data_IF_475394106855
#
_entry.id   IF_475394106855
#
_cell.length_a   1.000
_cell.length_b   1.000
_cell.length_c   1.000
_cell.angle_alpha   90.00
_cell.angle_beta   90.00
_cell.angle_gamma   90.00
#
_symmetry.space_group_name_H-M   'P 1'
#
loop_
_entity.id
_entity.type
_entity.pdbx_description
1 polymer ?
#
# COMPACT_ATOMS: atom_id res chain seq x y z
N UNK A 1 -33.08 2.12 32.78
CA UNK A 1 -31.76 2.21 32.61
C UNK A 1 -31.76 1.49 31.54
N UNK A 2 -31.40 2.16 30.15
CA UNK A 2 -31.97 1.45 28.30
C UNK A 2 -30.20 1.38 28.50
N UNK A 3 -29.95 -0.01 28.28
CA UNK A 3 -28.45 -0.21 27.54
C UNK A 3 -28.82 -0.02 25.86
N UNK A 4 -27.77 0.72 25.72
CA UNK A 4 -27.59 1.23 24.02
C UNK A 4 -26.99 -0.18 23.38
N UNK A 5 -27.55 -0.93 22.67
CA UNK A 5 -27.09 -2.02 21.46
C UNK A 5 -26.31 -1.17 20.31
N UNK A 6 -25.54 -0.82 20.81
CA UNK A 6 -24.63 -0.31 19.26
C UNK A 6 -23.49 -0.30 19.37
N UNK A 7 -22.44 -0.76 20.49
CA UNK A 7 -21.10 -0.50 20.61
C UNK A 7 -20.33 -0.52 19.26
N UNK A 8 -20.56 -0.17 17.97
CA UNK A 8 -18.95 0.02 17.46
C UNK A 8 -17.79 0.63 17.90
N UNK A 9 -17.08 -0.05 17.99
CA UNK A 9 -15.82 0.12 18.41
C UNK A 9 -15.54 1.45 18.54
N UNK A 10 -15.06 2.43 19.55
CA UNK A 10 -15.23 3.54 20.04
C UNK A 10 -13.64 4.03 19.69
N UNK A 11 -13.37 4.19 18.20
CA UNK A 11 -12.52 4.58 17.75
C UNK A 11 -11.08 5.90 18.60
N UNK A 12 -12.43 6.56 19.04
CA UNK A 12 -11.99 7.74 19.60
C UNK A 12 -10.99 7.44 21.19
N UNK A 13 -11.21 6.41 21.88
CA UNK A 13 -10.80 5.50 23.05
C UNK A 13 -9.06 5.54 22.31
N UNK A 14 -9.19 4.96 20.98
CA UNK A 14 -7.72 4.10 20.54
C UNK A 14 -7.02 5.40 20.03
N UNK A 15 -7.23 7.04 19.78
CA UNK A 15 -6.66 8.01 19.16
C UNK A 15 -5.95 8.92 19.69
N UNK A 16 -5.56 8.02 21.07
CA UNK A 16 -4.31 8.90 21.70
C UNK A 16 -2.73 8.06 20.47
N UNK A 17 -2.19 9.47 20.02
CA UNK A 17 -1.07 9.15 19.34
C UNK A 17 0.17 8.06 20.12
N UNK A 18 0.10 8.11 21.59
CA UNK A 18 1.02 7.63 21.96
C UNK A 18 0.60 6.10 22.47
N UNK A 19 -0.68 6.04 22.62
CA UNK A 19 -1.36 4.49 22.59
C UNK A 19 -1.13 3.74 21.51
N UNK A 20 -1.58 4.46 20.38
CA UNK A 20 -1.44 3.34 18.53
C UNK A 20 0.24 3.17 18.45
N UNK A 21 1.17 3.89 19.27
CA UNK A 21 2.72 3.50 19.18
C UNK A 21 2.47 2.84 20.01
N UNK A 22 2.31 2.48 21.13
CA UNK A 22 2.56 0.98 21.96
C UNK A 22 1.51 0.18 21.56
N UNK A 23 0.54 0.40 20.89
CA UNK A 23 0.34 -0.72 20.28
C UNK A 23 0.93 -1.48 18.86
N UNK A 24 1.16 -0.42 17.88
CA UNK A 24 2.40 -0.97 16.78
C UNK A 24 3.41 -1.53 17.79
N UNK A 25 4.15 -1.27 18.21
CA UNK A 25 5.41 -2.10 19.31
C UNK A 25 4.49 -2.82 20.04
N UNK A 26 3.39 -3.53 20.58
CA UNK A 26 2.97 -4.45 20.85
C UNK A 26 3.11 -5.92 19.26
N UNK A 27 1.97 -4.90 18.53
CA UNK A 27 1.96 -6.01 17.19
C UNK A 27 3.10 -6.07 16.60
N UNK A 28 4.28 -5.54 16.87
CA UNK A 28 5.60 -5.79 15.86
C UNK A 28 6.33 -7.03 17.38
N UNK A 29 6.28 -7.05 17.91
CA UNK A 29 6.93 -7.66 19.04
C UNK A 29 6.53 -9.32 19.36
N UNK A 30 5.40 -9.40 18.95
CA UNK A 30 4.70 -10.65 18.43
C UNK A 30 4.55 -11.40 19.29
N UNK A 31 4.53 -12.59 19.58
CA UNK A 31 4.27 -13.64 20.96
C UNK A 31 5.35 -13.22 22.04
N UNK A 32 6.71 -13.22 21.74
CA UNK A 32 7.53 -12.69 22.90
C UNK A 32 7.18 -11.55 23.76
N UNK A 33 6.19 -10.90 23.35
CA UNK A 33 5.85 -9.78 23.88
C UNK A 33 7.15 -8.54 24.51
N UNK A 34 7.01 -7.55 25.17
CA UNK A 34 8.00 -6.58 25.46
C UNK A 34 7.50 -6.18 27.01
N UNK A 35 8.60 -5.53 27.15
CA UNK A 35 8.28 -4.89 28.32
C UNK A 35 8.09 -3.34 28.84
N UNK A 36 7.18 -3.14 29.65
CA UNK A 36 7.03 -1.79 29.61
C UNK A 36 8.30 -0.98 30.18
N UNK A 37 9.13 -1.20 30.56
CA UNK A 37 10.65 -0.33 30.01
C UNK A 37 11.19 -0.71 28.54
N UNK A 38 11.00 -1.16 28.26
CA UNK A 38 11.51 -1.33 26.61
C UNK A 38 10.52 -0.63 25.42
N UNK A 39 9.20 -0.39 26.26
CA UNK A 39 8.29 0.70 25.67
C UNK A 39 8.39 1.89 25.87
N UNK A 40 8.84 2.19 27.11
CA UNK A 40 9.33 3.18 27.44
C UNK A 40 9.94 3.91 26.66
N UNK A 41 11.80 3.15 26.73
CA UNK A 41 12.46 3.68 25.84
C UNK A 41 12.54 3.71 24.43
N UNK A 42 11.38 2.90 23.72
CA UNK A 42 11.58 2.85 22.47
C UNK A 42 10.36 4.21 22.21
N UNK A 43 9.67 4.46 23.14
CA UNK A 43 8.30 5.83 22.60
C UNK A 43 9.00 6.92 22.80
N UNK A 44 9.83 7.03 23.69
CA UNK A 44 10.39 8.15 24.43
C UNK A 44 9.40 8.12 25.72
N UNK A 45 8.73 7.38 26.18
CA UNK A 45 7.54 8.05 26.72
C UNK A 45 8.05 7.96 28.88
N UNK A 46 7.35 8.25 29.19
CA UNK A 46 7.63 8.34 30.95
C UNK A 46 7.26 6.70 31.25
N UNK A 47 8.01 6.00 32.23
CA UNK A 47 7.28 4.71 33.05
C UNK A 47 6.01 4.69 33.62
N UNK A 48 5.60 6.32 33.75
CA UNK A 48 3.97 6.28 34.80
C UNK A 48 3.20 6.65 33.75
N UNK A 49 3.58 6.80 32.05
CA UNK A 49 2.97 7.30 30.74
C UNK A 49 2.61 5.88 29.96
N UNK A 50 3.44 4.82 29.96
CA UNK A 50 3.65 3.58 29.59
C UNK A 50 2.63 3.04 30.66
N UNK A 51 2.95 2.74 31.81
CA UNK A 51 1.90 1.99 33.02
C UNK A 51 0.53 2.59 32.47
N UNK A 52 0.42 4.10 32.54
CA UNK A 52 -1.44 4.12 32.44
C UNK A 52 -1.90 3.91 30.85
N UNK A 53 -0.99 3.96 29.72
CA UNK A 53 -1.44 3.36 28.45
C UNK A 53 -1.27 1.91 28.99
N UNK A 54 -0.49 1.38 28.99
CA UNK A 54 -0.75 -0.03 29.25
C UNK A 54 -1.92 -1.05 29.76
N UNK A 55 -2.10 0.08 30.85
CA UNK A 55 -3.59 -1.14 31.72
C UNK A 55 -4.32 -0.47 31.24
N UNK A 56 -4.88 0.56 30.64
CA UNK A 56 -6.38 0.81 29.33
C UNK A 56 -6.08 -0.41 28.17
N UNK A 57 -4.51 -0.52 28.04
CA UNK A 57 -5.14 -1.29 26.94
C UNK A 57 -5.82 -2.72 27.32
N UNK A 58 -4.80 -3.00 28.34
CA UNK A 58 -5.78 -4.46 29.06
C UNK A 58 -7.06 -4.59 29.16
N UNK A 59 -7.25 -3.46 30.08
CA UNK A 59 -9.13 -3.05 30.71
C UNK A 59 -9.75 -3.21 29.08
N UNK A 60 -9.46 -2.35 27.90
CA UNK A 60 -9.92 -2.58 26.85
C UNK A 60 -9.85 -4.08 26.18
N UNK A 61 -9.23 -4.97 26.41
CA UNK A 61 -8.47 -6.25 26.32
C UNK A 61 -8.04 -6.25 24.66
N UNK A 62 -7.36 -5.34 24.81
CA UNK A 62 -6.65 -4.83 23.34
C UNK A 62 -5.24 -5.52 23.71
N UNK A 63 -4.65 -5.23 24.85
CA UNK A 63 -3.10 -6.45 25.35
C UNK A 63 -3.16 -7.76 26.51
N UNK A 64 -2.50 -8.13 26.99
CA UNK A 64 -2.27 -8.80 28.00
C UNK A 64 -0.58 -9.32 28.43
N UNK A 65 -0.66 -9.46 29.38
CA UNK A 65 0.52 -10.52 29.81
C UNK A 65 1.15 -11.77 29.37
N UNK A 66 1.82 -11.67 28.39
CA UNK A 66 2.42 -12.98 27.98
C UNK A 66 3.99 -13.67 28.71
N UNK A 67 3.48 -13.44 30.00
CA UNK A 67 4.56 -14.50 30.76
C UNK A 67 5.76 -13.20 31.77
N UNK A 68 6.59 -13.89 32.26
CA UNK A 68 7.62 -12.96 32.46
C UNK A 68 9.48 -13.32 32.08
N UNK A 69 9.97 -12.34 31.47
CA UNK A 69 11.47 -12.76 30.77
C UNK A 69 12.34 -12.68 32.23
N UNK A 70 13.14 -13.42 32.38
CA UNK A 70 14.62 -13.20 33.12
C UNK A 70 15.50 -12.32 33.15
N UNK A 71 15.81 -11.77 34.34
CA UNK A 71 16.12 -10.45 34.01
C UNK A 71 17.92 -10.63 34.96
N UNK A 72 19.16 -10.20 34.33
CA UNK A 72 20.35 -10.36 34.70
C UNK A 72 20.15 -9.73 35.53
N UNK A 73 19.73 -9.77 37.18
CA UNK A 73 20.06 -9.34 38.46
C UNK A 73 18.96 -8.79 39.17
N UNK A 74 17.75 -8.92 38.60
CA UNK A 74 16.96 -8.23 38.97
C UNK A 74 15.30 -8.68 39.16
N UNK A 75 14.30 -8.79 39.92
CA UNK A 75 13.32 -8.83 39.34
C UNK A 75 12.73 -9.06 38.49
N UNK A 76 12.21 -10.69 37.83
CA UNK A 76 11.66 -10.91 36.52
C UNK A 76 10.57 -9.93 36.04
N UNK A 77 10.85 -9.61 34.65
CA UNK A 77 9.91 -8.05 33.99
C UNK A 77 8.39 -8.98 33.54
N UNK A 78 7.27 -8.84 33.89
CA UNK A 78 6.43 -8.81 33.02
C UNK A 78 6.33 -8.22 31.73
N UNK A 79 6.16 -9.26 30.61
CA UNK A 79 5.94 -8.90 29.32
C UNK A 79 4.89 -8.79 28.63
N UNK A 80 3.91 -7.63 28.26
CA UNK A 80 2.85 -7.56 27.24
C UNK A 80 2.68 -8.04 25.85
N UNK A 81 1.89 -8.38 25.33
CA UNK A 81 1.49 -8.83 23.75
C UNK A 81 0.41 -8.24 23.36
N UNK A 82 -0.57 -8.00 21.97
CA UNK A 82 -1.47 -7.67 21.47
C UNK A 82 -2.10 -9.30 21.99
N UNK A 83 -3.01 -8.50 22.20
CA UNK A 83 -4.55 -9.60 21.63
C UNK A 83 -4.90 -10.26 20.39
N UNK A 84 -4.78 -10.27 19.44
CA UNK A 84 -4.72 -10.68 18.49
C UNK A 84 -6.49 -10.53 18.11
N UNK A 85 -7.14 -11.45 18.87
CA UNK A 85 -8.57 -11.84 18.55
C UNK A 85 -9.44 -10.22 19.22
N UNK A 86 -8.44 -9.46 19.52
CA UNK A 86 -9.44 -8.25 20.39
C UNK A 86 -10.35 -7.43 19.57
N UNK A 87 -10.28 -7.72 18.13
CA UNK A 87 -10.72 -6.67 16.92
C UNK A 87 -10.16 -7.05 15.52
N UNK A 88 -11.27 -7.09 14.75
CA UNK A 88 -11.36 -7.75 13.09
C UNK A 88 -11.30 -6.63 12.28
N UNK A 89 -10.45 -6.70 10.90
CA UNK A 89 -10.62 -5.61 10.10
C UNK A 89 -11.32 -6.94 8.90
N UNK A 90 -11.92 -6.31 8.04
CA UNK A 90 -12.43 -7.15 6.47
C UNK A 90 -11.24 -6.30 5.34
N UNK A 91 -11.02 -6.98 4.63
CA UNK A 91 -10.14 -6.43 3.56
C UNK A 91 -10.65 -6.97 2.17
N UNK A 92 -10.84 -5.86 1.49
CA UNK A 92 -11.13 -6.39 0.45
C UNK A 92 -10.60 -5.92 -0.94
N UNK A 93 -10.50 -7.19 -1.75
CA UNK A 93 -9.56 -6.90 -2.86
C UNK A 93 -10.55 -6.45 -4.70
N UNK A 94 -10.79 -5.83 -5.23
CA UNK A 94 -11.62 -5.57 -6.22
C UNK A 94 -10.82 -5.70 -7.18
N UNK A 95 -11.02 -6.50 -7.97
CA UNK A 95 -9.89 -6.72 -9.25
C UNK A 95 -11.04 -6.59 -10.25
N UNK A 96 -10.70 -6.80 -11.69
CA UNK A 96 -11.65 -6.60 -12.72
C UNK A 96 -12.98 -7.97 -12.66
N UNK A 97 -12.27 -8.82 -12.63
CA UNK A 97 -12.97 -10.15 -12.92
C UNK A 97 -12.93 -10.94 -11.76
N UNK A 98 -12.81 -10.16 -10.08
CA UNK A 98 -12.98 -11.33 -9.04
C UNK A 98 -13.49 -10.03 -7.94
N UNK A 99 -13.63 -10.26 -7.03
CA UNK A 99 -13.47 -9.84 -5.94
C UNK A 99 -12.98 -10.83 -4.35
N UNK A 100 -12.40 -10.72 -3.88
CA UNK A 100 -11.85 -11.35 -3.07
C UNK A 100 -12.03 -10.10 -1.31
N UNK A 101 -12.70 -11.28 -0.44
CA UNK A 101 -13.12 -10.85 0.84
C UNK A 101 -12.02 -11.61 1.68
N UNK A 102 -11.83 -11.23 3.00
CA UNK A 102 -10.57 -11.57 3.65
C UNK A 102 -11.08 -10.57 5.21
N UNK A 103 -11.42 -11.52 6.03
CA UNK A 103 -11.50 -11.28 7.10
C UNK A 103 -10.07 -11.64 8.03
N UNK A 104 -9.23 -10.53 8.96
CA UNK A 104 -8.47 -10.79 10.03
C UNK A 104 -7.83 -10.28 11.42
N UNK A 105 -7.32 -10.62 11.84
CA UNK A 105 -7.24 -10.14 13.40
C UNK A 105 -6.53 -9.13 13.30
N UNK A 106 -6.48 -8.08 14.53
CA UNK A 106 -5.50 -6.98 14.64
C UNK A 106 -3.78 -7.20 14.34
N UNK A 107 -3.47 -8.27 13.64
CA UNK A 107 -2.49 -8.36 13.60
C UNK A 107 -2.39 -8.62 11.80
N UNK A 108 -3.70 -8.58 11.08
CA UNK A 108 -3.57 -8.57 9.75
C UNK A 108 -3.52 -9.91 9.32
N UNK A 109 -3.44 -10.96 10.29
CA UNK A 109 -3.23 -12.47 9.89
C UNK A 109 -4.33 -12.76 9.18
N UNK A 110 -4.96 -12.96 8.40
CA UNK A 110 -6.35 -14.02 7.54
C UNK A 110 -6.60 -14.91 8.30
N UNK A 111 -7.79 -14.52 8.93
CA UNK A 111 -9.32 -15.58 9.27
C UNK A 111 -10.04 -16.16 8.18
N UNK A 112 -10.52 -16.01 7.53
CA UNK A 112 -10.84 -16.55 6.16
C UNK A 112 -10.92 -16.13 5.14
N UNK A 113 -11.17 -16.59 3.82
CA UNK A 113 -11.56 -15.41 2.63
C UNK A 113 -12.03 -16.25 1.74
N UNK A 114 -12.55 -15.64 1.11
CA UNK A 114 -13.81 -15.99 0.03
C UNK A 114 -13.58 -15.60 -1.13
N UNK A 115 -13.63 -15.61 -2.12
CA UNK A 115 -13.55 -14.98 -3.63
C UNK A 115 -14.88 -15.23 -4.50
N UNK A 116 -15.26 -14.48 -5.22
CA UNK A 116 -16.31 -14.04 -5.89
C UNK A 116 -16.15 -13.95 -7.55
N UNK A 117 -16.47 -14.29 -8.40
CA UNK A 117 -16.49 -13.27 -9.71
C UNK A 117 -17.36 -12.15 -9.79
N UNK A 118 -16.63 -11.84 -10.41
CA UNK A 118 -17.72 -10.43 -10.74
C UNK A 118 -16.98 -9.44 -11.95
N UNK A 119 -17.51 -8.93 -13.18
CA UNK A 119 -17.19 -8.20 -14.07
C UNK A 119 -17.08 -6.94 -13.65
N UNK A 120 -16.13 -6.24 -13.40
CA UNK A 120 -15.47 -4.67 -12.77
C UNK A 120 -16.46 -3.74 -13.84
N UNK A 121 -16.33 -3.75 -15.05
CA UNK A 121 -17.55 -3.11 -16.15
C UNK A 121 -19.29 -3.01 -15.93
N UNK A 122 -19.64 -4.27 -15.23
CA UNK A 122 -20.79 -4.60 -14.98
C UNK A 122 -21.19 -3.36 -14.28
N UNK A 123 -20.39 -2.29 -13.49
CA UNK A 123 -20.78 -1.25 -12.81
C UNK A 123 -20.81 -1.25 -11.66
N UNK A 124 -20.69 0.00 -10.65
CA UNK A 124 -20.67 0.01 -8.94
C UNK A 124 -22.10 -0.93 -8.86
N UNK A 125 -23.30 -0.79 -9.11
CA UNK A 125 -24.40 -1.22 -8.34
C UNK A 125 -24.62 -2.81 -8.61
N UNK A 126 -24.33 -3.55 -9.22
CA UNK A 126 -23.80 -4.76 -9.39
C UNK A 126 -22.44 -5.32 -8.61
N UNK A 127 -21.98 -4.51 -9.05
CA UNK A 127 -20.80 -5.13 -8.26
C UNK A 127 -20.41 -4.63 -6.94
N UNK A 128 -20.98 -3.69 -5.65
CA UNK A 128 -21.18 -3.49 -4.56
C UNK A 128 -21.91 -4.67 -4.12
N UNK A 129 -23.21 -4.67 -4.83
CA UNK A 129 -24.21 -5.96 -4.16
C UNK A 129 -23.78 -6.93 -4.02
N UNK A 130 -22.69 -7.59 -4.99
CA UNK A 130 -22.17 -9.11 -4.87
C UNK A 130 -20.77 -8.67 -3.50
N UNK A 131 -20.10 -7.40 -3.58
CA UNK A 131 -18.97 -7.42 -2.67
C UNK A 131 -19.73 -6.87 -1.14
N UNK A 132 -20.82 -6.24 -0.59
CA UNK A 132 -21.82 -6.26 0.20
C UNK A 132 -22.19 -7.58 0.69
N UNK A 133 -22.43 -8.60 -0.19
CA UNK A 133 -23.30 -9.76 0.13
C UNK A 133 -21.91 -10.91 0.44
N UNK A 134 -20.88 -10.53 0.20
CA UNK A 134 -19.59 -11.45 0.65
C UNK A 134 -18.82 -11.07 1.51
N UNK A 135 -18.97 -9.41 2.24
CA UNK A 135 -18.82 -9.42 3.37
C UNK A 135 -19.76 -10.22 4.31
N UNK A 136 -21.00 -9.94 4.17
CA UNK A 136 -22.03 -10.44 5.22
C UNK A 136 -22.43 -11.30 5.29
N UNK A 137 -21.86 -12.32 4.32
CA UNK A 137 -22.21 -13.77 4.18
C UNK A 137 -20.61 -14.48 5.13
N UNK A 138 -19.29 -13.74 5.20
CA UNK A 138 -18.14 -13.55 6.04
C UNK A 138 -18.34 -13.19 6.97
N UNK A 139 -19.04 -12.71 7.26
CA UNK A 139 -19.21 -12.00 8.56
C UNK A 139 -20.51 -12.97 9.47
N UNK A 140 -21.08 -13.38 8.67
CA UNK A 140 -22.78 -14.76 9.43
C UNK A 140 -21.76 -16.29 9.70
N UNK A 141 -20.38 -16.24 9.64
CA UNK A 141 -19.79 -17.53 9.39
C UNK A 141 -19.52 -17.57 10.78
N UNK A 142 -19.44 -18.60 11.81
CA UNK A 142 -18.73 -18.51 12.84
C UNK A 142 -17.03 -18.16 13.16
N UNK A 143 -16.93 -17.42 13.73
CA UNK A 143 -15.36 -16.88 13.88
C UNK A 143 -14.75 -18.98 13.58
N UNK A 144 -13.96 -18.68 12.86
CA UNK A 144 -13.04 -20.05 13.43
C UNK A 144 -12.02 -20.42 13.95
N UNK A 145 -12.01 -21.39 14.77
CA UNK A 145 -11.35 -21.68 15.98
C UNK A 145 -9.89 -20.67 16.09
N UNK A 146 -8.94 -20.42 16.89
CA UNK A 146 -7.95 -19.86 16.70
C UNK A 146 -7.07 -20.75 16.20
N UNK A 147 -6.32 -20.64 14.80
CA UNK A 147 -5.70 -21.49 14.26
C UNK A 147 -4.38 -21.82 14.97
N UNK A 148 -3.58 -23.21 15.65
CA UNK A 148 -2.69 -23.12 16.43
C UNK A 148 -1.04 -22.24 15.52
N UNK A 149 -1.00 -21.37 16.07
CA UNK A 149 0.84 -20.57 15.28
C UNK A 149 1.65 -21.14 15.56
N UNK A 150 2.18 -21.70 14.61
CA UNK A 150 3.10 -22.52 14.81
C UNK A 150 4.21 -21.62 15.11
N UNK A 151 5.07 -21.88 16.10
CA UNK A 151 6.24 -20.87 16.68
C UNK A 151 7.38 -20.86 15.48
N UNK A 152 7.83 -19.23 15.23
CA UNK A 152 8.72 -19.18 14.04
C UNK A 152 9.96 -20.35 14.10
N UNK A 153 10.68 -20.28 13.01
CA UNK A 153 11.45 -21.08 12.72
C UNK A 153 12.49 -20.19 13.35
N UNK A 154 13.37 -21.19 14.85
CA UNK A 154 14.86 -20.39 15.53
C UNK A 154 15.60 -19.46 14.54
N UNK A 155 15.65 -18.39 14.63
CA UNK A 155 16.13 -17.20 14.00
C UNK A 155 17.67 -17.79 14.02
N UNK A 156 18.43 -18.42 12.71
CA UNK A 156 19.83 -18.65 12.69
C UNK A 156 20.35 -17.24 12.71
N UNK A 157 21.45 -17.36 13.24
CA UNK A 157 22.22 -16.64 14.01
C UNK A 157 23.11 -15.88 12.52
N UNK A 158 23.06 -14.33 12.36
CA UNK A 158 23.47 -13.65 11.63
C UNK A 158 24.52 -14.52 11.53
N UNK A 159 25.83 -14.97 10.39
CA UNK A 159 26.53 -14.70 10.29
C UNK A 159 27.47 -14.26 10.82
N UNK A 160 28.64 -14.55 11.09
CA UNK A 160 29.58 -14.27 12.10
C UNK A 160 30.49 -13.69 11.02
N UNK A 161 30.80 -12.09 11.14
CA UNK A 161 31.18 -11.04 9.87
C UNK A 161 32.70 -11.91 9.96
N UNK A 162 33.20 -12.14 8.51
CA UNK A 162 34.14 -13.34 7.76
C UNK A 162 34.85 -11.66 8.33
N UNK A 163 36.08 -11.96 9.40
CA UNK A 163 37.60 -11.33 9.58
C UNK A 163 37.96 -11.29 7.99
N UNK A 164 38.20 -9.90 7.47
CA UNK A 164 39.07 -10.27 6.26
C UNK A 164 40.50 -10.45 6.16
N UNK A 165 41.27 -11.32 5.80
CA UNK A 165 42.70 -11.58 5.70
C UNK A 165 43.32 -10.30 5.71
N UNK A 166 44.40 -10.77 6.21
CA UNK A 166 45.23 -9.12 6.59
C UNK A 166 45.85 -8.90 5.69
N UNK A 167 45.34 -7.21 5.26
CA UNK A 167 45.46 -6.74 4.17
C UNK A 167 47.46 -6.79 3.56
N UNK A 168 47.34 -7.41 2.21
CA UNK A 168 48.98 -7.22 1.48
C UNK A 168 49.13 -5.84 1.38
N UNK A 169 50.27 -5.57 2.17
CA UNK A 169 51.55 -4.22 1.69
C UNK A 169 51.05 -3.91 0.44
N UNK A 170 50.88 -2.21 0.74
CA UNK A 170 51.06 -1.79 -1.45
C UNK A 170 52.41 -2.33 -1.64
N UNK A 171 52.69 -2.23 -3.26
CA UNK A 171 53.63 -2.72 -3.88
C UNK A 171 54.21 -1.12 -3.79
N UNK A 172 55.48 -0.88 -3.44
CA UNK A 172 56.56 0.42 -3.56
C UNK A 172 56.10 1.24 -4.74
N UNK A 173 55.80 2.59 -4.51
CA UNK A 173 55.61 3.48 -6.12
C UNK A 173 57.08 3.22 -6.82
N UNK A 174 57.29 3.03 -8.54
CA UNK A 174 57.78 3.37 -9.04
C UNK A 174 58.49 4.94 -9.08
N UNK A 175 59.47 5.15 -8.95
CA UNK A 175 60.68 6.13 -9.64
C UNK A 175 59.98 7.60 -10.64
N UNK A 176 60.19 9.08 -10.57
CA UNK A 176 59.60 9.77 -11.33
C UNK A 176 60.35 9.26 -12.80
N UNK A 177 59.56 9.46 -14.15
CA UNK A 177 60.12 9.57 -15.10
C UNK A 177 59.28 11.01 -15.75
N UNK A 178 60.18 11.51 -16.48
CA UNK A 178 60.13 13.39 -16.44
C UNK A 178 59.26 13.60 -17.60
N UNK A 179 58.63 14.87 -17.06
CA UNK A 179 57.95 15.47 -17.97
C UNK A 179 58.48 15.53 -19.83
N UNK A 180 58.12 15.77 -20.88
CA UNK A 180 58.16 17.08 -21.77
C UNK A 180 56.99 17.88 -22.24
N UNK A 181 56.89 19.06 -22.30
CA UNK A 181 56.25 19.79 -23.44
C UNK A 181 54.80 20.59 -23.15
N UNK A 182 54.78 21.48 -22.98
CA UNK A 182 53.32 22.56 -23.34
C UNK A 182 52.98 22.38 -24.92
N UNK A 183 51.86 22.60 -25.25
CA UNK A 183 51.28 23.48 -26.44
C UNK A 183 49.95 23.89 -25.84
N UNK A 184 50.05 25.36 -26.10
CA UNK A 184 49.43 26.27 -26.19
C UNK A 184 47.67 26.51 -26.51
N UNK A 185 47.22 27.31 -26.11
CA UNK A 185 45.45 27.94 -26.20
C UNK A 185 45.09 27.78 -27.33
N UNK A 186 43.92 27.55 -27.92
CA UNK A 186 43.30 27.42 -29.09
C UNK A 186 42.25 28.72 -28.87
N UNK A 187 41.45 29.51 -28.93
CA UNK A 187 40.59 30.95 -28.99
C UNK A 187 39.50 30.46 -28.85
N UNK A 188 38.56 31.20 -28.66
CA UNK A 188 36.79 31.49 -28.66
C UNK A 188 36.35 31.57 -29.70
N UNK A 189 35.55 31.72 -30.38
CA UNK A 189 34.78 32.43 -30.87
C UNK A 189 32.89 32.00 -31.14
N UNK A 190 32.50 32.52 -30.36
CA UNK A 190 31.13 33.67 -30.79
C UNK A 190 30.04 33.23 -30.73
N UNK A 191 29.11 34.14 -30.40
CA UNK A 191 27.97 33.73 -30.49
C UNK A 191 26.63 33.90 -31.44
N UNK A 192 26.01 33.39 -31.38
CA UNK A 192 24.61 33.14 -32.53
C UNK A 192 23.51 33.34 -31.47
N UNK A 193 22.60 34.80 -32.32
CA UNK A 193 21.60 35.57 -31.94
C UNK A 193 19.79 34.83 -31.62
N UNK A 194 19.43 34.97 -31.19
CA UNK A 194 18.35 35.16 -30.88
C UNK A 194 17.12 34.88 -32.27
N UNK A 195 15.97 34.25 -32.08
CA UNK A 195 14.90 34.48 -32.79
C UNK A 195 13.40 34.25 -32.59
N UNK A 196 12.92 34.56 -31.68
CA UNK A 196 10.96 34.43 -31.47
C UNK A 196 10.52 35.33 -33.11
N UNK A 197 9.37 34.41 -33.28
CA UNK A 197 8.26 35.39 -33.07
C UNK A 197 6.98 34.41 -32.71
N UNK A 198 6.17 35.26 -32.39
CA UNK A 198 4.48 34.96 -31.82
C UNK A 198 3.91 34.60 -32.94
N UNK A 199 2.80 33.98 -32.92
CA UNK A 199 1.39 33.96 -33.93
C UNK A 199 -0.09 33.35 -32.66
N UNK A 200 -0.40 34.21 -32.87
CA UNK A 200 -1.91 34.15 -32.11
C UNK A 200 -2.53 33.41 -32.87
N UNK A 201 -3.48 32.60 -32.08
CA UNK A 201 -5.02 32.20 -32.92
C UNK A 201 -6.15 32.09 -31.85
N UNK A 202 -6.71 32.79 -32.15
CA UNK A 202 -8.49 32.82 -31.88
C UNK A 202 -9.06 31.83 -31.25
N UNK A 203 -10.29 32.26 -30.12
CA UNK A 203 -10.87 31.23 -29.61
C UNK A 203 -11.88 30.37 -30.16
N UNK A 204 -12.28 29.16 -30.18
CA UNK A 204 -13.53 28.45 -30.55
C UNK A 204 -14.47 28.72 -29.43
N UNK A 205 -15.61 28.45 -29.94
CA UNK A 205 -16.92 29.09 -28.99
C UNK A 205 -17.85 27.85 -28.74
N UNK A 206 -17.97 28.55 -27.56
CA UNK A 206 -19.08 27.39 -26.67
C UNK A 206 -20.26 27.08 -27.52
N UNK A 207 -20.56 25.51 -27.39
CA UNK A 207 -22.14 25.46 -27.82
C UNK A 207 -22.88 25.18 -26.47
N UNK A 208 -23.75 25.79 -27.11
CA UNK A 208 -25.04 25.80 -25.70
C UNK A 208 -25.81 24.96 -25.43
N UNK A 209 -26.94 24.91 -24.24
CA UNK A 209 -26.52 24.05 -23.70
C UNK A 209 -28.49 23.14 -24.36
N UNK A 210 -28.39 21.92 -24.39
CA UNK A 210 -29.96 20.87 -24.54
C UNK A 210 -30.31 20.24 -23.22
N UNK A 211 -31.69 21.09 -23.86
CA UNK A 211 -32.98 20.81 -22.63
C UNK A 211 -32.99 19.19 -22.59
N UNK A 212 -33.20 19.23 -20.99
CA UNK A 212 -33.54 17.72 -20.30
C UNK A 212 -34.99 17.47 -21.24
N UNK A 213 -35.16 16.13 -21.27
CA UNK A 213 -36.36 15.40 -21.69
C UNK A 213 -37.12 14.84 -19.72
N UNK A 214 -38.45 15.18 -19.96
CA UNK A 214 -39.71 14.74 -19.17
C UNK A 214 -39.36 13.52 -18.36
N UNK A 215 -39.51 13.36 -16.78
CA UNK A 215 -40.00 12.86 -16.04
C UNK A 215 -40.55 11.14 -16.28
N UNK A 216 -40.09 10.24 -16.24
CA UNK A 216 -40.56 9.01 -15.96
C UNK A 216 -40.05 8.18 -14.71
N UNK A 217 -41.69 8.00 -14.45
CA UNK A 217 -42.49 7.34 -12.71
C UNK A 217 -41.52 6.97 -11.77
N UNK A 218 -41.78 7.41 -11.14
CA UNK A 218 -41.33 6.91 -9.34
C UNK A 218 -42.14 5.99 -8.96
N UNK A 219 -40.90 5.02 -9.08
CA UNK A 219 -41.36 3.38 -8.66
C UNK A 219 -40.23 3.79 -6.87
N UNK A 220 -41.26 3.52 -6.21
CA UNK A 220 -41.23 3.73 -4.43
C UNK A 220 -39.70 3.15 -4.11
N UNK A 221 -39.13 4.11 -2.99
CA UNK A 221 -38.59 3.10 -2.65
C UNK A 221 -38.29 1.68 -1.67
N UNK A 222 -37.26 0.95 -2.17
CA UNK A 222 -37.13 -0.53 -1.93
C UNK A 222 -36.08 0.00 -0.67
N UNK A 223 -36.87 -0.21 0.50
CA UNK A 223 -36.08 -0.53 1.91
C UNK A 223 -34.70 -0.79 2.15
N UNK A 224 -34.12 -0.13 2.57
CA UNK A 224 -32.57 0.10 2.67
C UNK A 224 -32.48 -0.98 3.55
N UNK A 225 -31.71 -2.04 3.35
CA UNK A 225 -31.32 -3.11 4.66
C UNK A 225 -30.29 -2.32 5.54
N UNK A 226 -31.42 -2.53 6.64
CA UNK A 226 -30.71 -2.16 8.30
C UNK A 226 -28.66 -2.81 7.99
N UNK A 227 -28.46 -2.17 9.25
CA UNK A 227 -26.69 -1.97 9.62
C UNK A 227 -26.66 -3.73 9.35
N UNK A 228 -25.26 -4.07 9.32
CA UNK A 228 -24.99 -5.60 9.51
C UNK A 228 -24.47 -5.42 10.80
N UNK A 229 -25.46 -6.19 11.44
CA UNK A 229 -24.87 -7.04 12.84
C UNK A 229 -24.15 -8.16 12.86
N UNK A 230 -22.88 -7.12 13.36
CA UNK A 230 -21.58 -8.45 13.66
C UNK A 230 -22.36 -9.32 14.53
N UNK A 231 -21.52 -10.96 14.32
CA UNK A 231 -21.89 -11.88 15.10
C UNK A 231 -21.78 -11.63 16.94
N UNK A 232 -22.54 -11.70 17.43
CA UNK A 232 -21.97 -11.43 18.93
C UNK A 232 -20.89 -12.29 19.63
N UNK A 233 -20.17 -11.25 19.85
CA UNK A 233 -18.50 -10.91 19.99
C UNK A 233 -17.20 -10.83 19.15
N UNK A 234 -17.94 -10.25 17.73
CA UNK A 234 -16.56 -9.70 16.67
C UNK A 234 -17.15 -8.40 16.79
N UNK A 235 -15.88 -8.02 17.49
CA UNK A 235 -15.21 -6.37 17.27
C UNK A 235 -14.84 -6.32 15.63
N UNK A 236 -15.44 -5.88 15.20
CA UNK A 236 -15.13 -5.15 13.78
C UNK A 236 -15.10 -3.81 13.93
N UNK A 237 -13.68 -3.15 13.58
CA UNK A 237 -13.47 -1.58 13.16
C UNK A 237 -13.78 -1.10 11.90
N UNK A 238 -14.02 -2.10 11.01
CA UNK A 238 -13.98 -1.31 9.69
C UNK A 238 -13.92 -2.30 8.32
N UNK A 239 -13.68 -1.79 7.19
CA UNK A 239 -13.60 -2.37 5.92
C UNK A 239 -12.60 -1.52 4.82
N UNK A 240 -11.39 -2.24 4.75
CA UNK A 240 -11.14 -1.76 3.76
C UNK A 240 -11.14 -2.38 2.22
N UNK A 241 -10.83 -1.52 1.34
CA UNK A 241 -11.49 -1.73 -0.20
C UNK A 241 -10.46 -1.25 -0.76
N UNK A 242 -9.77 -2.16 -1.56
CA UNK A 242 -8.47 -2.20 -2.80
C UNK A 242 -8.88 -2.40 -3.90
N UNK A 243 -8.96 -1.31 -5.15
CA UNK A 243 -9.11 -1.39 -5.90
C UNK A 243 -8.16 -0.92 -7.37
N UNK A 244 -8.28 -1.26 -8.60
CA UNK A 244 -7.68 -0.70 -9.45
C UNK A 244 -7.44 1.10 -9.87
N UNK A 245 -6.76 1.88 -9.52
CA UNK A 245 -6.22 3.00 -9.91
C UNK A 245 -6.98 3.48 -11.73
N UNK A 246 -7.18 4.68 -11.86
CA UNK A 246 -6.81 5.79 -10.95
C UNK A 246 -8.02 5.69 -9.89
N UNK A 247 -7.87 6.55 -8.63
CA UNK A 247 -8.89 6.50 -7.27
C UNK A 247 -8.48 7.93 -6.72
N UNK A 248 -9.45 8.46 -5.73
CA UNK A 248 -8.59 9.71 -4.92
C UNK A 248 -9.11 9.23 -3.65
N UNK A 249 -7.85 8.64 -2.95
CA UNK A 249 -8.32 8.18 -1.51
C UNK A 249 -8.36 8.47 -0.15
N UNK A 250 -8.60 9.93 -0.30
CA UNK A 250 -9.27 10.67 0.62
C UNK A 250 -10.79 10.88 0.77
N UNK A 251 -11.03 10.97 -0.47
CA UNK A 251 -12.82 11.12 -0.44
C UNK A 251 -13.17 10.15 -0.82
N UNK A 252 -12.77 8.85 -1.23
CA UNK A 252 -13.08 7.44 -1.57
C UNK A 252 -14.23 7.28 -2.69
N UNK A 253 -12.94 8.26 -3.83
CA UNK A 253 -13.86 8.16 -4.93
C UNK A 253 -12.99 7.42 -5.98
N UNK A 254 -13.88 6.54 -6.60
CA UNK A 254 -13.50 5.94 -8.11
C UNK A 254 -12.53 7.21 -9.25
N UNK A 255 -12.19 6.74 -9.48
CA UNK A 255 -11.27 7.39 -11.21
C UNK A 255 -11.89 7.00 -12.00
N UNK A 256 -11.11 7.00 -13.34
CA UNK A 256 -11.62 6.74 -14.74
C UNK A 256 -10.55 5.08 -14.47
N UNK A 257 -11.12 4.21 -14.20
CA UNK A 257 -10.62 2.86 -14.27
C UNK A 257 -10.67 2.19 -15.82
N UNK A 258 -9.64 1.93 -16.55
CA UNK A 258 -9.28 1.17 -17.46
C UNK A 258 -10.10 0.46 -17.54
N UNK A 259 -11.00 -0.06 -18.31
CA UNK A 259 -12.00 -0.82 -19.14
C UNK A 259 -13.10 -1.03 -18.37
N UNK A 260 -13.34 -0.03 -17.12
CA UNK A 260 -14.46 0.40 -16.27
C UNK A 260 -14.79 1.36 -16.28
N UNK A 261 -14.68 2.61 -17.23
CA UNK A 261 -15.06 3.74 -17.60
C UNK A 261 -16.57 4.27 -16.22
N UNK A 262 -17.23 3.46 -15.83
CA UNK A 262 -18.66 3.73 -15.39
C UNK A 262 -18.10 4.21 -14.20
N UNK A 263 -16.86 3.75 -13.72
CA UNK A 263 -16.61 4.05 -12.44
C UNK A 263 -16.24 5.46 -12.20
N UNK A 264 -15.90 6.15 -12.91
CA UNK A 264 -15.25 7.62 -12.89
C UNK A 264 -16.15 8.48 -11.72
N UNK A 265 -15.44 9.02 -11.07
CA UNK A 265 -16.40 9.78 -10.12
C UNK A 265 -17.10 9.36 -9.07
N UNK A 266 -17.71 7.70 -8.62
CA UNK A 266 -17.95 7.32 -8.01
C UNK A 266 -17.61 7.24 -7.06
N UNK A 267 -18.72 7.40 -5.69
CA UNK A 267 -18.73 7.43 -4.25
C UNK A 267 -18.26 6.39 -3.62
N UNK A 268 -17.52 5.62 -3.64
CA UNK A 268 -17.16 4.06 -3.52
C UNK A 268 -17.45 3.87 -1.95
N UNK A 269 -16.52 4.51 -0.96
CA UNK A 269 -16.72 4.89 0.33
C UNK A 269 -18.02 5.15 0.72
N UNK A 270 -18.26 5.83 0.56
CA UNK A 270 -20.15 6.49 1.28
C UNK A 270 -21.06 5.33 0.88
N UNK A 271 -20.67 5.31 -0.36
CA UNK A 271 -21.70 3.83 -1.59
C UNK A 271 -21.55 2.70 -0.41
N UNK A 272 -20.62 1.85 0.04
CA UNK A 272 -20.80 1.15 0.92
C UNK A 272 -20.46 1.47 2.42
N UNK A 273 -19.99 2.36 2.93
CA UNK A 273 -21.00 2.91 4.37
C UNK A 273 -22.25 2.62 4.50
N UNK A 274 -22.98 2.91 3.72
CA UNK A 274 -24.25 3.59 3.39
C UNK A 274 -24.85 1.92 3.78
N UNK A 275 -24.28 1.15 3.16
CA UNK A 275 -24.82 -0.10 2.56
C UNK A 275 -24.16 -1.60 3.90
N UNK A 276 -23.36 -1.28 4.63
CA UNK A 276 -22.74 -1.97 5.57
C UNK A 276 -22.39 -1.76 6.79
N UNK A 277 -22.69 -0.30 7.40
CA UNK A 277 -23.04 0.49 8.57
C UNK A 277 -21.55 0.59 9.51
N UNK A 278 -20.35 0.62 8.64
CA UNK A 278 -19.01 0.35 9.17
C UNK A 278 -17.95 1.59 8.41
N UNK A 279 -17.45 1.55 9.15
CA UNK A 279 -16.43 2.81 8.11
C UNK A 279 -15.66 2.26 7.36
N UNK A 280 -15.29 3.19 6.13
CA UNK A 280 -14.53 2.59 5.06
C UNK A 280 -13.88 3.10 4.16
N UNK A 281 -12.20 2.34 4.08
CA UNK A 281 -11.02 2.96 3.58
C UNK A 281 -10.75 2.50 2.46
N UNK A 282 -11.04 3.29 1.09
CA UNK A 282 -10.22 2.99 0.01
C UNK A 282 -8.81 3.52 -0.38
N UNK A 283 -8.08 2.48 -1.06
CA UNK A 283 -6.98 2.60 -1.77
C UNK A 283 -6.65 1.60 -2.72
N UNK A 284 -5.42 1.87 -3.48
CA UNK A 284 -4.92 1.35 -4.47
C UNK A 284 -4.69 0.25 -4.57
N UNK A 285 -5.35 -0.85 -5.05
CA UNK A 285 -4.39 -2.66 -4.87
C UNK A 285 -3.43 -2.52 -5.01
N UNK A 286 -2.10 -1.82 -5.87
CA UNK A 286 -0.92 -1.68 -5.43
C UNK A 286 -0.35 -1.24 -3.84
N UNK A 287 -1.06 0.09 -3.26
CA UNK A 287 -0.72 0.63 -2.16
C UNK A 287 -1.07 -0.45 -1.25
N UNK A 288 -2.19 -1.54 -1.26
CA UNK A 288 -2.37 -2.15 -0.25
C UNK A 288 -2.03 -3.23 0.30
N UNK A 289 -1.36 -3.79 -1.47
CA UNK A 289 -0.53 -4.59 -0.81
C UNK A 289 1.19 -4.70 -0.02
N UNK A 290 1.93 -3.10 -0.84
CA UNK A 290 2.68 -2.54 -0.11
C UNK A 290 2.40 -2.17 1.33
N UNK A 291 1.38 -1.83 1.64
CA UNK A 291 1.34 -1.97 3.05
C UNK A 291 1.43 -3.16 3.63
N UNK A 292 0.93 -4.37 3.19
CA UNK A 292 0.54 -5.35 4.09
C UNK A 292 2.12 -5.99 3.82
N UNK A 293 2.69 -5.72 3.16
CA UNK A 293 4.48 -5.58 2.90
C UNK A 293 5.59 -5.11 4.40
N UNK A 294 5.00 -3.65 3.82
CA UNK A 294 5.49 -2.95 5.30
C UNK A 294 5.22 -3.24 6.69
N UNK A 295 4.21 -3.74 7.05
CA UNK A 295 3.95 -3.57 8.10
C UNK A 295 4.53 -5.08 8.86
N UNK A 296 5.03 -5.81 8.03
CA UNK A 296 5.91 -7.31 8.26
C UNK A 296 7.01 -6.71 9.51
N UNK A 297 7.49 -7.79 10.62
CA UNK A 297 8.33 -7.96 10.96
C UNK A 297 9.83 -7.48 10.10
N UNK A 298 10.76 -6.65 10.18
CA UNK A 298 12.12 -6.89 9.19
C UNK A 298 11.81 -6.29 7.94
N UNK A 299 10.54 -5.59 7.38
CA UNK A 299 10.44 -5.12 6.16
C UNK A 299 11.49 -3.87 6.14
N UNK A 300 11.92 -3.62 4.43
CA UNK A 300 12.77 -3.22 4.18
C UNK A 300 11.70 -1.65 4.34
N UNK A 301 12.75 -0.67 4.73
CA UNK A 301 12.00 1.10 5.50
C UNK A 301 11.46 1.82 4.11
N UNK A 302 12.19 1.39 2.57
CA UNK A 302 12.01 1.73 1.39
C UNK A 302 11.97 0.65 0.41
N UNK A 303 11.01 0.40 -0.54
CA UNK A 303 10.80 -0.47 -1.71
C UNK A 303 10.04 0.04 -2.28
N UNK A 304 10.06 -1.08 -3.57
CA UNK A 304 8.64 -0.64 -4.14
C UNK A 304 8.38 -1.69 -5.00
N UNK A 305 6.51 -2.15 -4.71
CA UNK A 305 6.27 -3.54 -4.42
C UNK A 305 5.53 -3.44 -6.58
N UNK A 306 5.77 -3.79 -6.98
CA UNK A 306 5.41 -3.74 -8.64
C UNK A 306 4.80 -4.81 -9.00
N UNK A 307 3.76 -4.83 -9.12
CA UNK A 307 2.43 -5.53 -9.76
C UNK A 307 2.00 -5.90 -11.30
N UNK A 308 2.13 -7.32 -11.56
CA UNK A 308 2.03 -7.36 -12.54
C UNK A 308 1.01 -8.64 -12.84
N UNK A 309 -0.12 -7.89 -13.21
CA UNK A 309 -1.58 -9.33 -13.77
C UNK A 309 -2.03 -8.95 -14.72
N UNK A 310 -3.59 -8.53 -14.76
CA UNK A 310 -4.13 -7.89 -15.83
C UNK A 310 -3.79 -6.23 -16.46
N UNK A 311 -3.01 -5.58 -15.67
CA UNK A 311 -2.36 -4.12 -15.71
C UNK A 311 -1.41 -4.13 -14.74
N UNK A 312 -0.45 -3.27 -15.53
CA UNK A 312 1.05 -3.01 -14.37
C UNK A 312 0.80 -1.57 -13.40
N UNK A 313 1.16 -1.72 -12.08
CA UNK A 313 0.91 -0.70 -11.09
C UNK A 313 2.12 -1.12 -10.24
N UNK A 314 2.28 0.35 -9.62
CA UNK A 314 3.35 -0.13 -8.49
C UNK A 314 2.99 0.45 -7.01
N UNK A 315 2.71 -0.07 -6.04
CA UNK A 315 2.94 0.59 -4.33
C UNK A 315 4.35 0.94 -3.70
N UNK A 316 4.68 2.00 -3.76
CA UNK A 316 5.77 2.68 -2.89
C UNK A 316 5.30 2.75 -1.97
N UNK A 317 6.63 2.55 -1.26
CA UNK A 317 7.16 2.81 0.39
C UNK A 317 8.14 3.49 0.45
N UNK A 318 7.93 4.70 1.05
CA UNK A 318 8.83 5.57 1.26
C UNK A 318 9.05 5.66 3.19
N UNK A 319 10.34 5.57 3.79
CA UNK A 319 10.19 5.47 5.06
C UNK A 319 9.51 4.88 6.32
N UNK A 320 8.97 3.36 5.58
CA UNK A 320 8.42 2.41 6.06
C UNK A 320 6.49 2.89 5.71
N UNK A 321 6.18 3.90 4.62
CA UNK A 321 4.82 4.33 5.00
C UNK A 321 4.44 4.59 3.07
N UNK A 322 3.33 3.85 2.94
CA UNK A 322 2.80 4.10 1.50
C UNK A 322 2.91 5.65 1.23
N UNK A 323 3.67 5.92 0.02
CA UNK A 323 3.62 7.23 -0.91
C UNK A 323 2.31 6.87 -1.85
N UNK A 324 1.49 7.80 -1.58
CA UNK A 324 0.40 7.92 -2.23
C UNK A 324 0.35 9.26 -3.28
N UNK A 325 0.70 10.39 -2.94
CA UNK A 325 1.06 11.37 -3.65
C UNK A 325 -0.60 12.20 -3.09
N UNK A 326 -0.16 13.74 -3.97
CA UNK A 326 -1.63 14.63 -3.25
C UNK A 326 -2.86 14.07 -3.96
N UNK A 327 -2.88 13.27 -4.89
CA UNK A 327 -3.93 12.83 -5.57
C UNK A 327 -3.95 11.41 -5.87
N UNK A 328 -3.38 10.67 -5.31
CA UNK A 328 -3.04 9.24 -5.09
C UNK A 328 -2.60 8.62 -6.03
N UNK A 329 -2.06 9.75 -7.37
CA UNK A 329 -1.30 9.31 -8.64
C UNK A 329 0.28 8.45 -8.10
N UNK A 330 0.99 8.41 -7.07
CA UNK A 330 2.05 8.00 -7.18
C UNK A 330 2.19 6.02 -7.03
N UNK A 331 3.06 5.99 -8.01
CA UNK A 331 2.97 4.43 -8.35
C UNK A 331 1.99 3.95 -9.61
N UNK A 332 1.97 4.60 -10.58
CA UNK A 332 1.34 4.51 -11.91
C UNK A 332 2.44 4.53 -12.91
N UNK A 333 3.07 3.47 -12.00
CA UNK A 333 4.21 3.03 -13.24
C UNK A 333 4.38 2.04 -14.58
N UNK A 334 3.08 1.61 -14.84
CA UNK A 334 3.22 1.20 -15.78
C UNK A 334 2.54 2.09 -16.86
N UNK A 335 2.31 3.30 -16.77
CA UNK A 335 1.82 4.66 -17.44
C UNK A 335 3.00 5.34 -17.67
N UNK A 336 4.25 5.09 -17.20
CA UNK A 336 5.52 5.66 -17.75
C UNK A 336 6.17 5.18 -19.17
N UNK A 337 6.19 5.97 -19.93
CA UNK A 337 6.87 6.41 -21.40
C UNK A 337 8.05 5.76 -21.14
N UNK A 338 8.41 4.72 -21.22
CA UNK A 338 9.62 4.04 -22.07
C UNK A 338 9.97 4.00 -23.43
N UNK A 339 9.02 4.05 -24.03
CA UNK A 339 9.45 4.37 -25.68
C UNK A 339 8.52 5.16 -26.54
N UNK A 340 9.34 6.02 -27.18
CA UNK A 340 8.84 7.78 -27.26
C UNK A 340 7.97 7.32 -27.90
N UNK A 341 8.01 6.47 -29.42
CA UNK A 341 7.23 6.11 -30.73
C UNK A 341 6.66 4.55 -30.44
N UNK A 342 6.29 4.03 -29.28
CA UNK A 342 6.00 2.71 -28.96
C UNK A 342 4.78 2.65 -29.11
N UNK A 343 4.28 1.87 -29.18
CA UNK A 343 2.86 1.09 -29.19
C UNK A 343 1.48 1.97 -28.44
N UNK A 344 0.12 2.22 -29.03
CA UNK A 344 -0.62 3.34 -28.43
C UNK A 344 -1.29 2.13 -26.75
N UNK A 345 -1.37 2.99 -25.73
CA UNK A 345 -1.91 3.03 -24.50
C UNK A 345 -3.25 3.07 -24.30
N UNK A 346 -4.00 2.22 -23.65
CA UNK A 346 -5.50 2.78 -22.97
C UNK A 346 -5.45 4.02 -22.10
N UNK A 347 -4.18 4.25 -21.65
CA UNK A 347 -4.28 5.83 -20.68
C UNK A 347 -4.42 7.23 -22.09
N UNK A 348 -4.23 6.93 -23.08
CA UNK A 348 -4.40 7.70 -24.17
C UNK A 348 -2.55 8.29 -24.65
N UNK A 349 -1.79 7.66 -24.02
CA UNK A 349 -0.45 7.72 -24.38
C UNK A 349 0.14 6.91 -25.21
N UNK A 350 1.81 6.71 -24.97
CA UNK A 350 2.24 5.92 -26.34
C UNK A 350 3.46 5.35 -25.73
N UNK A 351 3.98 3.95 -25.92
CA UNK A 351 4.99 3.64 -25.10
C UNK A 351 5.33 3.21 -24.08
N UNK A 352 3.92 3.24 -23.06
CA UNK A 352 3.74 3.06 -21.56
C UNK A 352 4.58 1.25 -21.52
N UNK A 353 5.33 1.01 -20.31
CA UNK A 353 5.46 -0.26 -19.42
C UNK A 353 4.77 -1.05 -20.03
N UNK A 354 3.12 -0.43 -19.23
CA UNK A 354 2.20 -1.62 -19.13
C UNK A 354 1.83 -2.22 -20.87
N UNK A 355 1.92 -1.08 -21.76
CA UNK A 355 1.31 -1.53 -22.94
C UNK A 355 1.98 -2.56 -23.48
N UNK A 356 3.60 -2.39 -23.29
CA UNK A 356 5.14 -3.07 -24.16
C UNK A 356 5.15 -4.36 -22.96
N UNK A 357 4.81 -4.47 -21.78
CA UNK A 357 4.85 -5.57 -21.18
C UNK A 357 3.83 -6.93 -21.31
N UNK A 358 2.24 -6.11 -21.54
CA UNK A 358 1.66 -6.84 -21.81
C UNK A 358 1.16 -7.45 -22.93
N UNK A 359 2.13 -6.68 -23.82
CA UNK A 359 2.13 -7.14 -25.46
C UNK A 359 3.09 -8.41 -25.17
N UNK A 360 4.36 -8.45 -24.67
CA UNK A 360 5.33 -9.33 -24.68
C UNK A 360 4.38 -10.39 -23.89
N UNK A 361 3.93 -10.55 -22.93
CA UNK A 361 3.20 -11.49 -22.24
C UNK A 361 2.25 -12.26 -23.10
N UNK A 362 1.56 -11.71 -23.75
CA UNK A 362 0.75 -11.98 -24.60
C UNK A 362 1.12 -12.80 -26.04
N UNK A 363 2.35 -12.45 -26.48
CA UNK A 363 3.20 -13.19 -27.16
C UNK A 363 4.08 -14.33 -26.81
N UNK A 364 3.84 -14.60 -25.34
CA UNK A 364 5.02 -15.49 -24.75
C UNK A 364 5.99 -15.58 -24.52
N UNK A 365 6.52 -13.89 -24.59
CA UNK A 365 8.12 -13.66 -24.55
C UNK A 365 8.36 -13.02 -23.06
N UNK A 366 8.04 -13.88 -22.24
CA UNK A 366 8.00 -13.46 -20.48
C UNK A 366 9.92 -12.90 -20.27
N UNK A 367 10.77 -13.40 -20.84
CA UNK A 367 12.02 -12.64 -20.79
C UNK A 367 12.00 -11.27 -21.46
N UNK A 368 11.06 -11.01 -22.79
CA UNK A 368 11.22 -10.06 -23.35
C UNK A 368 10.53 -8.80 -21.88
N UNK A 369 9.72 -9.18 -21.42
CA UNK A 369 8.89 -8.64 -20.35
C UNK A 369 9.04 -8.39 -19.31
N UNK A 370 10.02 -9.24 -18.82
CA UNK A 370 10.69 -9.30 -17.45
C UNK A 370 12.07 -7.78 -17.70
N UNK A 371 12.65 -7.85 -19.44
CA UNK A 371 13.57 -7.13 -19.51
C UNK A 371 12.91 -5.63 -19.88
N UNK A 372 11.78 -5.06 -20.00
CA UNK A 372 11.04 -4.52 -20.36
C UNK A 372 10.72 -3.70 -18.82
N UNK A 373 9.96 -4.84 -17.73
CA UNK A 373 9.77 -4.21 -16.48
C UNK A 373 10.72 -4.05 -15.76
N UNK A 374 12.14 -4.40 -15.91
CA UNK A 374 13.69 -4.25 -15.36
C UNK A 374 13.54 -2.96 -15.38
N UNK A 375 13.43 -2.05 -16.93
CA UNK A 375 13.75 -0.46 -17.24
C UNK A 375 13.00 0.26 -16.48
N UNK A 376 11.37 0.15 -16.39
CA UNK A 376 10.70 0.77 -15.17
C UNK A 376 11.48 0.61 -13.71
N UNK A 377 11.95 -0.75 -13.43
CA UNK A 377 11.89 -0.32 -11.90
C UNK A 377 13.70 0.32 -12.18
N UNK A 378 14.34 0.14 -12.71
CA UNK A 378 15.52 0.81 -12.91
C UNK A 378 15.40 1.95 -12.85
N UNK A 379 14.02 2.82 -13.76
CA UNK A 379 13.69 4.29 -12.99
C UNK A 379 13.29 4.66 -12.04
N UNK A 380 12.52 3.68 -11.14
CA UNK A 380 12.03 3.83 -9.45
C UNK A 380 13.52 4.13 -8.71
N UNK A 381 14.38 3.20 -8.81
CA UNK A 381 15.53 2.77 -8.08
C UNK A 381 16.43 4.22 -8.02
N UNK A 382 16.47 4.73 -9.24
CA UNK A 382 17.28 6.18 -9.79
C UNK A 382 16.40 7.07 -9.25
N UNK A 383 15.03 7.22 -8.95
CA UNK A 383 14.25 8.25 -9.11
C UNK A 383 14.25 8.56 -7.40
N UNK A 384 13.76 7.12 -6.34
CA UNK A 384 13.53 7.05 -5.28
C UNK A 384 14.68 6.99 -4.38
N UNK A 385 15.94 6.08 -4.81
CA UNK A 385 16.71 5.56 -3.81
C UNK A 385 15.83 4.46 -3.04
N UNK A 386 15.69 3.78 -3.48
CA UNK A 386 14.37 2.51 -2.73
C UNK A 386 15.70 1.23 -2.81
N UNK A 387 15.67 0.78 -1.16
CA UNK A 387 16.27 -0.40 -0.56
C UNK A 387 16.11 -1.76 -1.26
N UNK A 388 14.20 -1.63 -2.00
CA UNK A 388 14.70 -3.35 -2.74
C UNK A 388 13.29 -3.19 -3.03
N UNK A 389 13.75 -4.08 -4.80
CA UNK A 389 12.13 -4.06 -5.67
C UNK A 389 11.72 -5.26 -5.04
N UNK A 390 10.48 -5.47 -4.92
CA UNK A 390 9.46 -6.26 -4.68
C UNK A 390 8.84 -6.80 -5.46
N UNK A 391 8.40 -8.04 -6.55
CA UNK A 391 7.88 -8.35 -7.49
C UNK A 391 6.59 -9.06 -7.08
N UNK A 392 5.30 -9.29 -7.40
CA UNK A 392 4.45 -9.91 -7.69
C UNK A 392 3.09 -9.24 -8.50
N UNK A 393 2.51 -10.24 -8.50
CA UNK A 393 0.79 -10.12 -9.26
C UNK A 393 1.24 -11.66 -10.21
N UNK A 394 0.09 -12.25 -10.46
CA UNK A 394 -0.35 -13.21 -11.61
C UNK A 394 0.44 -14.12 -12.50
N UNK A 395 1.11 -12.81 -13.34
CA UNK A 395 1.86 -13.18 -14.23
C UNK A 395 3.27 -13.15 -13.73
N UNK A 396 4.01 -12.60 -12.80
CA UNK A 396 4.92 -12.42 -12.10
C UNK A 396 5.24 -14.03 -11.25
N UNK A 397 4.18 -14.08 -10.67
CA UNK A 397 3.89 -15.98 -10.12
C UNK A 397 3.85 -16.67 -10.72
N UNK A 398 3.40 -16.86 -12.31
CA UNK A 398 3.51 -18.04 -13.50
C UNK A 398 5.10 -18.11 -13.54
N UNK A 399 6.13 -17.38 -13.38
CA UNK A 399 7.14 -17.51 -14.07
C UNK A 399 8.26 -16.79 -12.77
N UNK A 400 8.01 -16.93 -11.75
CA UNK A 400 8.93 -16.21 -10.84
C UNK A 400 10.49 -15.67 -10.87
N UNK A 401 10.92 -16.75 -11.12
CA UNK A 401 12.50 -16.57 -12.13
C UNK A 401 12.87 -15.99 -12.76
N UNK A 402 11.77 -16.14 -14.12
CA UNK A 402 12.25 -15.23 -15.14
C UNK A 402 12.01 -13.68 -14.69
N UNK A 403 11.08 -13.26 -14.64
CA UNK A 403 10.93 -11.84 -13.49
C UNK A 403 11.82 -11.25 -12.73
N UNK A 404 12.37 -12.68 -11.54
CA UNK A 404 13.33 -11.84 -10.83
C UNK A 404 14.35 -11.96 -11.55
N UNK A 405 14.87 -12.44 -12.28
CA UNK A 405 16.43 -12.46 -13.01
C UNK A 405 16.41 -11.61 -13.96
N UNK A 406 15.10 -11.75 -14.93
CA UNK A 406 15.35 -10.41 -15.81
C UNK A 406 15.41 -9.07 -15.52
N UNK A 407 14.66 -8.76 -14.33
CA UNK A 407 14.67 -7.20 -13.61
C UNK A 407 15.98 -7.06 -13.11
N UNK A 408 16.93 -7.95 -12.47
CA UNK A 408 17.74 -7.70 -12.05
C UNK A 408 18.81 -7.73 -12.88
N UNK A 409 18.97 -8.46 -14.03
CA UNK A 409 19.90 -8.47 -15.03
C UNK A 409 20.02 -6.63 -15.55
N UNK A 410 18.59 -6.11 -15.65
CA UNK A 410 18.52 -5.12 -16.08
C UNK A 410 19.38 -3.78 -15.02
N UNK A 411 18.95 -4.15 -13.83
CA UNK A 411 19.47 -3.21 -12.86
C UNK A 411 20.87 -3.62 -12.67
N UNK A 412 21.85 -4.71 -12.57
CA UNK A 412 23.02 -4.94 -12.80
C UNK A 412 23.44 -4.08 -14.25
N UNK A 413 22.99 -4.53 -15.19
CA UNK A 413 23.22 -3.57 -16.63
C UNK A 413 23.66 -2.31 -15.86
N UNK A 414 22.68 -1.29 -15.42
CA UNK A 414 23.03 -0.49 -14.82
C UNK A 414 23.31 0.04 -13.93
N UNK A 415 24.31 -0.51 -13.65
CA UNK A 415 24.94 -0.63 -11.60
C UNK A 415 24.20 0.12 -10.50
N UNK A 416 23.19 -0.74 -10.60
CA UNK A 416 22.40 -0.38 -9.34
C UNK A 416 22.24 -1.67 -9.05
N UNK A 417 22.86 -1.77 -7.29
CA UNK A 417 22.83 -3.19 -6.57
C UNK A 417 21.81 -2.99 -5.79
N UNK A 418 20.65 -2.89 -6.59
CA UNK A 418 18.95 -2.46 -5.36
C UNK A 418 18.85 -4.42 -5.85
N UNK A 419 18.59 -5.31 -4.84
CA UNK A 419 17.82 -6.63 -4.78
C UNK A 419 16.34 -6.40 -5.18
N UNK A 420 16.56 -7.87 -6.02
CA UNK A 420 14.61 -7.97 -6.73
C UNK A 420 14.70 -8.98 -6.26
N UNK A 421 13.49 -9.20 -5.45
CA UNK A 421 12.87 -10.13 -4.38
C UNK A 421 11.10 -10.42 -5.43
N UNK A 422 10.46 -12.02 -5.50
CA UNK A 422 9.63 -12.60 -6.00
C UNK A 422 8.80 -13.02 -4.73
N UNK A 423 7.66 -11.88 -4.48
CA UNK A 423 6.92 -12.28 -3.30
C UNK A 423 5.74 -12.68 -3.35
N UNK A 424 5.70 -13.79 -3.22
CA UNK A 424 4.04 -14.95 -3.12
C UNK A 424 3.38 -14.84 -2.19
N UNK A 425 2.89 -13.67 -1.27
CA UNK A 425 2.11 -13.83 -0.10
C UNK A 425 0.50 -13.59 -0.81
N UNK A 426 0.14 -14.72 -0.39
CA UNK A 426 -1.54 -14.89 -0.81
C UNK A 426 -2.13 -13.74 -0.71
N UNK A 427 -3.01 -13.51 -1.14
CA UNK A 427 -4.09 -12.49 -0.54
C UNK A 427 -3.51 -10.93 -0.24
N UNK A 428 -2.45 -10.79 -0.87
CA UNK A 428 -1.36 -9.90 -0.78
C UNK A 428 -2.48 -7.98 -0.29
N UNK A 429 -3.14 -7.82 -0.90
CA UNK A 429 -4.18 -6.88 -1.46
C UNK A 429 -5.48 -7.01 -0.93
N UNK A 430 -5.88 -8.20 -0.66
CA UNK A 430 -7.23 -8.15 0.58
C UNK A 430 -6.25 -8.03 2.07
N UNK A 431 -5.68 -8.76 1.98
CA UNK A 431 -4.76 -8.13 3.63
C UNK A 431 -4.70 -6.97 3.39
N UNK A 432 -3.80 -6.32 2.52
CA UNK A 432 -3.16 -4.88 2.92
C UNK A 432 -4.60 -4.00 3.15
N UNK A 433 -5.73 -4.04 2.26
CA UNK A 433 -6.62 -3.73 2.47
C UNK A 433 -7.34 -3.69 3.92
N UNK A 434 -6.84 -4.56 4.19
CA UNK A 434 -7.72 -4.60 6.28
C UNK A 434 -6.55 -3.83 7.51
N UNK A 435 -5.25 -3.94 6.63
CA UNK A 435 -4.22 -3.24 7.52
C UNK A 435 -4.98 -1.59 7.22
N UNK A 436 -5.52 -1.10 5.88
CA UNK A 436 -5.92 -0.19 5.81
C UNK A 436 -7.06 0.36 7.28
N UNK A 437 -7.50 -0.09 7.01
CA UNK A 437 -8.76 -0.45 8.64
C UNK A 437 -8.34 -0.19 9.41
N UNK A 438 -7.25 -1.06 9.91
CA UNK A 438 -6.19 -0.92 11.00
C UNK A 438 -5.14 0.27 11.58
N UNK A 439 -5.16 0.65 10.30
CA UNK A 439 -3.97 1.85 9.89
C UNK A 439 -4.11 2.94 11.21
N UNK A 440 -5.35 2.90 11.44
CA UNK A 440 -5.57 4.50 12.56
C UNK A 440 -5.07 4.08 13.99
N UNK A 441 -5.46 2.53 14.37
CA UNK A 441 -5.53 1.62 15.95
C UNK A 441 -3.94 1.82 16.09
N UNK A 442 -2.99 1.81 14.47
CA UNK A 442 -1.52 1.97 15.27
C UNK A 442 -0.78 2.69 14.92
N UNK A 443 -1.84 4.01 14.79
CA UNK A 443 -1.00 5.20 14.18
C UNK A 443 -0.33 5.70 12.58
N UNK A 444 -0.72 4.12 11.84
CA UNK A 444 -0.09 4.40 10.21
C UNK A 444 -0.87 5.44 9.65
N UNK A 445 -2.12 5.77 10.05
CA UNK A 445 -2.90 6.70 8.83
C UNK A 445 -2.08 7.92 9.04
N UNK A 446 -2.55 8.72 7.73
CA UNK A 446 -1.41 9.81 7.82
C UNK A 446 -2.34 10.64 8.36
N UNK A 447 -1.44 11.47 9.38
CA UNK A 447 -2.53 12.58 10.33
C UNK A 447 -3.08 13.53 9.13
N UNK A 448 -4.98 13.75 9.41
CA UNK A 448 -5.49 14.76 8.54
C UNK A 448 -4.55 16.07 8.82
N UNK A 449 -3.56 16.44 7.67
CA UNK A 449 -3.43 17.68 8.05
C UNK A 449 -4.52 18.65 8.24
N UNK A 450 -5.12 19.69 9.01
CA UNK A 450 -6.30 20.51 8.50
C UNK A 450 -5.92 20.76 7.85
N UNK A 451 -6.89 20.85 6.40
CA UNK A 451 -6.69 21.76 5.08
C UNK A 451 -6.32 23.66 5.45
N UNK A 452 -5.33 23.98 5.42
CA UNK A 452 -5.27 25.31 5.33
C UNK A 452 -5.56 26.03 4.47
N UNK A 453 -6.67 25.42 3.44
CA UNK A 453 -7.22 25.80 2.45
C UNK A 453 -8.70 26.41 2.80
N UNK A 454 -9.10 26.84 4.30
CA UNK A 454 -10.60 27.68 4.29
C UNK A 454 -10.69 28.10 2.61
N UNK A 455 -11.55 27.96 2.00
CA UNK A 455 -12.32 28.60 1.15
C UNK A 455 -12.83 29.72 1.39
N UNK A 456 -11.61 30.73 1.43
CA UNK A 456 -12.62 32.34 1.71
C UNK A 456 -11.72 33.06 0.74
N UNK A 457 -12.19 34.08 0.10
CA UNK A 457 -11.69 35.02 -0.66
C UNK A 457 -11.70 34.76 -2.12
N UNK A 458 -12.69 34.36 -3.06
CA UNK A 458 -12.70 34.65 -4.27
C UNK A 458 -13.52 35.72 -4.50
N UNK A 459 -13.61 37.06 -4.18
CA UNK A 459 -14.75 38.21 -4.56
C UNK A 459 -13.66 38.91 -5.00
N UNK A 460 -13.07 38.93 -5.99
CA UNK A 460 -12.12 40.12 -6.42
C UNK A 460 -13.33 40.42 -7.74
N UNK A 461 -13.16 42.04 -7.52
CA UNK A 461 -14.27 42.59 -8.32
C UNK A 461 -13.80 42.66 -9.78
#
# INVERSE_FOLDING_TARGET
MRRDPGGGANLTALRGHNAALVLDLLRTAGEEGISRLELAARTGLTPQAVSKITARLRADGLAAEAGRRASTGGKPRTVLRLVPEAAHAIGVHLDRDEVTVALTDLTGTPLAVRRHAVTLSDGPPQVLETLVRAVRALLAEPAPPPVPRTAPPPRTAPPRPSVPPPAMAPPRPPGPVGSPGAAGPVSASGPVSESSPASESSPVSEPSPVSAPDSVGSSGPVGAPGPVGAPVGLRLLGVGVAMPGPLEHRGGVAGRVTGAAVWDGFPVREALEARLGVPVVLDKDTNAAALDLAVRPGAPRSFAYVHLGTGLGAGLVVGGLPLRGERTGAGELGHQTVQLDGPRCDCGARGCLEALCLAAVARGELPEAARILGAGAANLVRLLDIDRVLLGGRVVLAAPEVFADGVAAVLADRRLPTPVEVTATPHAVARGAAQLALAPVFGLAPSAHPSVYSSEERTIR
#
